data_IF_551950574623
#
_entry.id   IF_551950574623
#
_cell.length_a   1.000
_cell.length_b   1.000
_cell.length_c   1.000
_cell.angle_alpha   90.00
_cell.angle_beta   90.00
_cell.angle_gamma   90.00
#
_symmetry.space_group_name_H-M   'P 1'
#
loop_
_entity.id
_entity.type
_entity.pdbx_description
1 polymer ?
#
# COMPACT_ATOMS: atom_id res chain seq x y z
N UNK A 1 11.26 2.87 -21.62
CA UNK A 1 10.75 1.82 -22.53
C UNK A 1 8.93 1.74 -22.03
N UNK A 2 8.16 1.32 -22.45
CA UNK A 2 6.62 1.02 -22.09
C UNK A 2 5.97 0.17 -23.17
N UNK A 3 5.34 -0.96 -23.26
CA UNK A 3 4.43 -1.46 -24.23
C UNK A 3 3.50 -2.06 -23.11
N UNK A 4 3.06 -3.25 -24.06
CA UNK A 4 2.22 -4.70 -23.31
C UNK A 4 2.73 -5.54 -23.27
N UNK A 5 2.99 -7.06 -22.45
CA UNK A 5 3.42 -7.87 -22.17
C UNK A 5 2.63 -9.29 -23.15
N UNK A 6 1.77 -8.86 -23.94
CA UNK A 6 1.07 -9.36 -25.14
C UNK A 6 2.45 -9.37 -26.20
N UNK A 7 3.20 -8.45 -26.41
CA UNK A 7 4.05 -7.94 -27.27
C UNK A 7 5.66 -8.27 -27.17
N UNK A 8 5.65 -8.22 -25.77
CA UNK A 8 7.04 -8.65 -25.16
C UNK A 8 6.98 -8.96 -23.85
N UNK A 9 7.82 -10.26 -23.53
CA UNK A 9 7.34 -10.75 -22.68
C UNK A 9 8.36 -10.48 -21.42
N UNK A 10 8.36 -10.52 -19.81
CA UNK A 10 9.33 -10.14 -19.11
C UNK A 10 10.43 -10.31 -19.20
N UNK A 11 10.97 -11.64 -19.78
CA UNK A 11 12.63 -11.77 -19.80
C UNK A 11 13.07 -11.45 -20.87
N UNK A 12 12.55 -10.72 -22.03
CA UNK A 12 12.85 -10.06 -23.23
C UNK A 12 13.34 -8.86 -22.40
N UNK A 13 12.24 -8.31 -21.65
CA UNK A 13 12.60 -6.88 -21.22
C UNK A 13 13.79 -6.63 -20.28
N UNK A 14 14.17 -7.71 -19.60
CA UNK A 14 14.96 -7.92 -18.64
C UNK A 14 16.25 -8.14 -19.17
N UNK A 15 15.84 -9.08 -20.67
CA UNK A 15 17.70 -9.40 -21.35
C UNK A 15 17.56 -7.65 -21.88
N UNK A 16 16.85 -7.32 -22.34
CA UNK A 16 17.18 -5.70 -22.86
C UNK A 16 17.69 -4.30 -21.97
N UNK A 17 17.52 -4.39 -20.86
CA UNK A 17 18.14 -3.70 -19.58
C UNK A 17 19.59 -4.23 -19.40
N UNK A 18 19.53 -5.16 -19.39
CA UNK A 18 20.91 -6.16 -19.37
C UNK A 18 22.15 -5.53 -19.91
N UNK A 19 21.78 -5.83 -21.42
CA UNK A 19 22.63 -5.71 -22.42
C UNK A 19 22.83 -4.21 -22.98
N UNK A 20 21.76 -3.08 -22.55
CA UNK A 20 21.70 -2.01 -22.76
C UNK A 20 22.15 -1.47 -21.53
N UNK A 21 22.94 -1.82 -20.59
CA UNK A 21 23.57 -1.84 -19.38
C UNK A 21 22.59 -0.50 -18.26
N UNK A 22 21.18 -0.53 -18.62
CA UNK A 22 20.31 0.57 -18.02
C UNK A 22 20.02 0.95 -16.81
N UNK A 23 20.01 2.23 -16.16
CA UNK A 23 19.86 2.27 -14.55
C UNK A 23 18.36 2.80 -14.78
N UNK A 24 17.45 2.80 -13.66
CA UNK A 24 16.05 3.13 -13.80
C UNK A 24 15.12 2.17 -12.89
N UNK A 25 14.03 2.42 -13.04
CA UNK A 25 13.14 1.46 -12.57
C UNK A 25 11.77 0.87 -13.40
N UNK A 26 11.64 -0.54 -13.40
CA UNK A 26 10.52 -1.24 -14.19
C UNK A 26 9.24 -1.15 -13.89
N UNK A 27 8.27 -0.63 -13.89
CA UNK A 27 7.09 -1.25 -13.72
C UNK A 27 6.07 -2.22 -13.99
N UNK A 28 5.54 -2.53 -13.60
CA UNK A 28 5.08 -3.87 -14.41
C UNK A 28 3.49 -3.76 -13.84
N UNK A 29 2.40 -3.67 -14.24
CA UNK A 29 1.02 -4.34 -14.01
C UNK A 29 0.32 -5.30 -14.77
N UNK A 30 -0.24 -6.37 -13.86
CA UNK A 30 -0.72 -7.37 -14.55
C UNK A 30 -1.96 -6.91 -15.14
N UNK A 31 -2.86 -7.50 -16.02
CA UNK A 31 -4.28 -7.62 -16.28
C UNK A 31 -4.81 -8.98 -15.85
N UNK A 32 -5.94 -8.88 -15.47
CA UNK A 32 -6.89 -10.12 -14.93
C UNK A 32 -6.99 -10.60 -15.81
N UNK A 33 -6.30 -11.89 -16.20
CA UNK A 33 -7.64 -12.61 -17.37
C UNK A 33 -8.37 -13.51 -16.37
N UNK A 34 -9.61 -13.39 -16.38
CA UNK A 34 -10.49 -14.18 -15.88
C UNK A 34 -10.21 -15.57 -16.35
N UNK A 35 -10.36 -16.89 -15.69
CA UNK A 35 -10.08 -18.06 -16.15
C UNK A 35 -11.34 -18.43 -16.21
N UNK A 36 -11.82 -18.34 -18.10
CA UNK A 36 -13.09 -18.61 -18.23
C UNK A 36 -14.15 -17.37 -19.45
N UNK A 37 -14.31 -17.55 -20.19
CA UNK A 37 -15.34 -17.06 -21.06
C UNK A 37 -15.24 -15.81 -22.19
N UNK A 38 -14.97 -15.69 -22.93
CA UNK A 38 -15.73 -14.34 -23.59
C UNK A 38 -17.26 -14.01 -23.15
N UNK A 39 -17.45 -13.64 -23.38
CA UNK A 39 -19.06 -12.46 -23.07
C UNK A 39 -18.64 -11.01 -22.85
N UNK A 40 -19.62 -10.46 -24.34
CA UNK A 40 -19.82 -8.76 -24.59
C UNK A 40 -21.00 -8.58 -23.60
N UNK A 41 -21.09 -7.20 -22.93
CA UNK A 41 -22.16 -6.99 -22.89
C UNK A 41 -23.10 -7.63 -21.40
N UNK A 42 -23.17 -6.58 -20.48
CA UNK A 42 -24.03 -6.01 -20.23
C UNK A 42 -23.79 -5.67 -18.28
N UNK A 43 -23.54 -4.30 -18.11
CA UNK A 43 -22.97 -3.53 -17.01
C UNK A 43 -23.95 -3.72 -16.02
N UNK A 44 -23.78 -3.78 -15.01
CA UNK A 44 -24.81 -3.85 -13.76
C UNK A 44 -23.75 -2.81 -12.97
N UNK A 45 -24.57 -1.63 -12.17
CA UNK A 45 -23.87 -0.25 -11.76
C UNK A 45 -23.55 -0.82 -10.34
N UNK A 46 -24.15 -2.44 -9.90
CA UNK A 46 -24.15 -2.61 -8.30
C UNK A 46 -23.34 -4.03 -7.61
N UNK A 47 -22.33 -4.24 -8.69
CA UNK A 47 -21.55 -5.31 -8.07
C UNK A 47 -19.82 -4.34 -8.27
N UNK A 48 -19.91 -3.91 -6.69
CA UNK A 48 -18.45 -3.67 -6.45
C UNK A 48 -17.27 -4.47 -6.83
N UNK A 49 -16.49 -4.74 -8.07
CA UNK A 49 -15.66 -5.27 -8.22
C UNK A 49 -14.34 -5.45 -7.53
N UNK A 50 -14.08 -6.13 -6.29
CA UNK A 50 -13.18 -6.64 -5.69
C UNK A 50 -11.73 -7.42 -6.53
N UNK A 51 -11.24 -6.27 -7.85
CA UNK A 51 -10.01 -7.38 -8.47
C UNK A 51 -9.02 -6.55 -8.01
N UNK A 52 -7.97 -6.62 -6.82
CA UNK A 52 -6.98 -6.18 -6.83
C UNK A 52 -6.15 -6.21 -8.03
N UNK A 53 -5.70 -5.18 -8.85
CA UNK A 53 -4.66 -4.94 -9.70
C UNK A 53 -3.25 -5.07 -9.31
N UNK A 54 -2.93 -6.35 -9.52
CA UNK A 54 -1.45 -6.77 -8.84
C UNK A 54 -0.23 -5.67 -9.57
N UNK A 55 0.97 -5.42 -9.11
CA UNK A 55 1.44 -4.48 -9.76
C UNK A 55 3.28 -4.59 -9.06
N UNK A 56 3.99 -4.47 -9.81
CA UNK A 56 5.60 -4.85 -9.32
C UNK A 56 6.60 -3.86 -9.49
N UNK A 57 7.46 -3.49 -8.91
CA UNK A 57 8.66 -2.58 -9.38
C UNK A 57 9.99 -3.57 -9.15
N UNK A 58 10.72 -3.02 -10.49
CA UNK A 58 12.18 -3.76 -10.04
C UNK A 58 13.05 -2.57 -10.34
N UNK A 59 14.31 -2.25 -9.32
CA UNK A 59 15.20 -1.58 -9.64
C UNK A 59 16.33 -1.69 -9.75
N UNK A 60 16.94 -1.23 -11.20
CA UNK A 60 18.45 -1.41 -12.16
C UNK A 60 19.52 -0.61 -11.83
N UNK A 61 20.64 -0.90 -11.68
CA UNK A 61 21.74 0.30 -11.84
C UNK A 61 22.43 -0.19 -12.88
N UNK A 62 23.18 0.15 -13.99
CA UNK A 62 24.04 -0.74 -14.99
C UNK A 62 23.70 -1.79 -15.48
N UNK A 63 22.74 -2.16 -15.63
CA UNK A 63 21.81 -3.23 -16.19
C UNK A 63 21.78 -4.57 -15.18
N UNK A 64 22.21 -4.28 -13.81
CA UNK A 64 21.82 -5.14 -12.97
C UNK A 64 20.51 -4.92 -11.66
N UNK A 65 20.52 -5.90 -11.20
CA UNK A 65 19.01 -5.49 -10.15
C UNK A 65 19.45 -5.43 -9.17
N UNK A 66 19.40 -4.20 -8.15
CA UNK A 66 19.26 -3.91 -6.88
C UNK A 66 17.94 -4.10 -5.80
N UNK A 67 17.02 -4.18 -6.50
CA UNK A 67 15.40 -4.47 -5.81
C UNK A 67 14.72 -4.49 -6.02
N UNK A 68 13.80 -5.85 -5.80
CA UNK A 68 12.26 -5.77 -6.53
C UNK A 68 11.64 -5.61 -5.39
N UNK A 69 9.61 -5.46 -5.91
CA UNK A 69 9.14 -5.38 -4.61
C UNK A 69 7.44 -5.60 -5.41
N UNK A 70 6.61 -5.68 -4.52
CA UNK A 70 5.19 -5.01 -4.91
C UNK A 70 3.85 -4.67 -4.05
N UNK A 71 3.41 -4.27 -4.66
CA UNK A 71 2.62 -2.72 -4.11
C UNK A 71 1.52 -3.30 -3.28
N UNK A 72 1.24 -4.45 -3.45
CA UNK A 72 0.01 -5.73 -2.72
C UNK A 72 0.53 -6.00 -1.27
N UNK A 73 1.80 -5.45 -0.82
CA UNK A 73 2.80 -5.22 0.37
C UNK A 73 2.83 -3.73 0.91
N UNK A 74 1.94 -2.81 0.94
CA UNK A 74 1.97 -1.70 1.18
C UNK A 74 2.22 -1.73 2.82
N UNK A 75 2.10 -2.61 3.87
CA UNK A 75 1.76 -2.53 5.44
C UNK A 75 3.37 -3.24 5.53
N UNK A 76 4.21 -4.17 4.90
CA UNK A 76 5.26 -4.26 5.42
C UNK A 76 5.49 -5.96 5.63
N UNK A 77 4.46 -6.39 5.49
CA UNK A 77 4.16 -7.93 5.81
C UNK A 77 5.37 -8.73 5.25
N UNK A 78 5.75 -8.50 3.95
CA UNK A 78 6.45 -9.49 3.33
C UNK A 78 7.90 -9.14 4.14
N UNK A 79 8.76 -7.92 4.69
CA UNK A 79 9.66 -7.77 4.77
C UNK A 79 9.44 -8.18 6.83
N UNK A 80 8.61 -7.77 7.43
CA UNK A 80 8.31 -8.65 8.50
C UNK A 80 8.07 -10.07 8.75
N UNK A 81 8.07 -10.75 7.84
CA UNK A 81 8.00 -12.36 7.36
C UNK A 81 9.78 -12.41 7.51
N UNK A 82 10.54 -11.75 6.57
CA UNK A 82 11.59 -11.85 6.45
C UNK A 82 12.58 -11.71 7.85
N UNK A 83 12.06 -11.17 8.64
CA UNK A 83 12.85 -10.74 9.78
C UNK A 83 12.61 -11.71 10.67
N UNK A 84 11.40 -12.01 10.55
CA UNK A 84 11.50 -13.03 11.70
C UNK A 84 12.18 -14.32 11.95
N UNK A 85 12.86 -14.32 11.06
CA UNK A 85 14.30 -15.57 11.00
C UNK A 85 15.15 -15.28 12.02
N UNK A 86 15.71 -13.82 11.82
CA UNK A 86 16.37 -13.19 12.64
C UNK A 86 15.57 -12.88 14.14
N UNK A 87 14.73 -13.19 14.41
CA UNK A 87 13.69 -12.47 15.40
C UNK A 87 13.80 -11.41 15.72
N UNK A 88 13.47 -9.99 14.47
CA UNK A 88 14.05 -8.95 14.64
C UNK A 88 12.73 -8.12 14.28
N UNK A 89 11.80 -9.05 13.96
CA UNK A 89 9.86 -8.27 13.31
C UNK A 89 9.59 -7.44 13.90
N UNK A 90 10.16 -7.12 15.17
CA UNK A 90 9.22 -6.46 15.74
C UNK A 90 9.92 -4.98 16.22
N UNK A 91 11.01 -4.53 15.39
CA UNK A 91 11.59 -4.26 15.48
C UNK A 91 11.47 -2.72 14.50
N UNK A 92 10.39 -3.17 13.31
CA UNK A 92 9.46 -2.24 12.26
C UNK A 92 8.76 -1.18 13.11
N UNK A 93 8.34 -2.24 14.50
CA UNK A 93 7.24 -0.80 15.18
C UNK A 93 7.64 -0.04 15.88
N UNK A 94 9.23 0.16 16.11
CA UNK A 94 9.40 1.28 16.75
C UNK A 94 10.42 2.21 15.75
N UNK A 95 10.70 1.63 14.41
CA UNK A 95 11.43 2.59 13.39
C UNK A 95 10.71 3.44 12.85
N UNK A 96 11.04 4.84 13.52
CA UNK A 96 10.81 6.33 12.53
C UNK A 96 10.67 6.11 11.01
N UNK A 97 9.58 6.66 10.75
CA UNK A 97 9.68 6.43 8.79
C UNK A 97 11.02 6.96 8.27
N UNK A 98 11.81 6.01 7.91
CA UNK A 98 13.07 6.02 7.27
C UNK A 98 13.02 7.32 5.81
N UNK A 99 13.48 8.94 5.78
CA UNK A 99 14.23 9.73 5.16
C UNK A 99 13.95 8.99 3.73
N UNK A 100 14.55 7.83 3.55
CA UNK A 100 15.19 6.64 1.99
C UNK A 100 14.39 6.06 1.66
N UNK A 101 12.77 6.29 2.25
CA UNK A 101 12.05 4.97 1.96
C UNK A 101 11.45 5.87 0.57
N UNK A 102 11.96 5.79 -0.52
CA UNK A 102 11.47 5.77 -1.62
C UNK A 102 9.97 5.12 -2.14
N UNK A 103 9.16 6.30 -2.40
CA UNK A 103 7.91 5.73 -2.46
C UNK A 103 7.63 4.79 -3.29
N UNK A 104 8.57 4.15 -4.29
CA UNK A 104 8.36 3.20 -5.08
C UNK A 104 8.81 1.79 -4.19
N UNK A 105 9.88 1.81 -3.14
CA UNK A 105 10.47 0.96 -2.86
C UNK A 105 10.44 0.94 -1.01
N UNK A 106 9.34 1.18 -0.09
CA UNK A 106 9.09 1.72 1.16
C UNK A 106 10.07 0.38 2.15
N UNK A 107 9.38 -1.09 1.68
CA UNK A 107 10.19 -1.63 2.17
C UNK A 107 11.68 -2.07 2.36
N UNK A 108 12.58 -1.47 1.21
CA UNK A 108 13.87 -1.43 0.97
C UNK A 108 13.85 -0.11 1.75
N UNK A 109 13.79 1.25 2.52
CA UNK A 109 14.17 1.98 3.07
C UNK A 109 13.93 1.53 4.56
N UNK A 110 12.94 0.97 5.18
CA UNK A 110 12.72 -0.06 6.13
C UNK A 110 13.91 -1.08 6.31
N UNK A 111 13.82 -1.70 5.23
CA UNK A 111 15.56 -2.13 5.55
C UNK A 111 16.78 -1.62 6.02
N UNK A 112 16.88 -0.50 5.27
CA UNK A 112 17.98 0.80 5.04
C UNK A 112 17.70 0.88 6.59
N UNK A 113 17.41 1.45 6.93
CA UNK A 113 17.05 2.05 8.86
C UNK A 113 17.23 0.63 9.47
N UNK A 114 16.46 -0.60 9.34
CA UNK A 114 17.28 -1.58 10.38
C UNK A 114 18.84 -2.12 10.27
N UNK A 115 19.28 -1.86 9.11
CA UNK A 115 20.94 -1.67 8.95
C UNK A 115 21.59 -0.69 9.58
N UNK A 116 21.18 0.80 9.06
CA UNK A 116 22.02 1.96 10.03
C UNK A 116 21.87 1.96 11.44
N UNK A 117 20.73 1.14 12.62
CA UNK A 117 20.53 0.97 13.41
C UNK A 117 20.77 -0.52 14.12
N UNK A 118 21.77 -1.00 13.26
CA UNK A 118 22.64 -2.08 13.39
C UNK A 118 21.53 -3.25 14.16
N UNK A 119 20.54 -2.97 13.63
CA UNK A 119 19.72 -4.44 13.95
C UNK A 119 19.78 -5.43 13.03
N UNK A 120 20.71 -5.15 11.70
CA UNK A 120 20.39 -5.99 10.88
C UNK A 120 21.95 -5.87 10.48
N UNK A 121 22.52 -6.96 10.00
CA UNK A 121 24.00 -6.89 9.54
C UNK A 121 24.08 -6.45 7.99
N UNK A 122 24.86 -6.03 7.66
CA UNK A 122 24.83 -6.15 5.88
C UNK A 122 24.81 -7.58 5.29
N UNK A 123 24.97 -8.74 5.57
CA UNK A 123 25.05 -9.63 5.09
C UNK A 123 23.41 -10.68 5.19
N UNK A 124 23.07 -10.14 6.16
CA UNK A 124 21.46 -10.23 7.14
C UNK A 124 20.56 -9.60 5.60
N UNK A 125 20.73 -8.01 5.57
CA UNK A 125 20.12 -7.46 4.47
C UNK A 125 20.46 -8.15 3.65
N UNK A 126 21.83 -8.33 2.75
CA UNK A 126 21.76 -8.59 1.32
C UNK A 126 20.88 -9.80 0.97
N UNK A 127 20.82 -10.83 1.93
CA UNK A 127 20.12 -12.22 2.08
C UNK A 127 18.80 -12.07 1.70
N UNK A 128 18.15 -10.67 2.40
CA UNK A 128 16.57 -10.59 2.76
C UNK A 128 16.76 -10.30 1.00
N UNK A 129 17.05 -8.85 0.61
CA UNK A 129 17.09 -8.45 -0.64
C UNK A 129 16.97 -9.84 -1.64
N UNK A 130 17.80 -10.28 -1.89
CA UNK A 130 18.18 -11.41 -2.80
C UNK A 130 16.73 -12.32 -2.54
N UNK A 131 16.38 -12.85 -1.29
CA UNK A 131 15.14 -13.88 -1.39
C UNK A 131 14.05 -12.67 -1.93
N UNK A 132 13.80 -11.71 -1.34
CA UNK A 132 13.02 -10.71 -2.21
C UNK A 132 12.83 -10.57 -3.60
N UNK A 133 13.86 -10.29 -4.48
CA UNK A 133 14.36 -10.44 -5.88
C UNK A 133 13.75 -11.60 -6.07
N UNK A 134 14.15 -12.64 -5.65
CA UNK A 134 13.84 -13.69 -6.36
C UNK A 134 12.41 -14.06 -6.23
N UNK A 135 11.47 -13.62 -5.14
CA UNK A 135 10.14 -13.95 -5.13
C UNK A 135 9.14 -13.42 -5.67
N UNK A 136 10.17 -12.03 -6.30
CA UNK A 136 9.22 -10.59 -7.10
C UNK A 136 9.37 -11.32 -8.70
N UNK A 137 10.60 -11.35 -9.18
CA UNK A 137 10.73 -12.25 -10.30
C UNK A 137 10.57 -13.70 -10.50
N UNK A 138 9.72 -14.19 -9.75
CA UNK A 138 9.11 -15.53 -9.83
C UNK A 138 7.53 -15.26 -10.12
N UNK A 139 7.18 -14.44 -9.66
CA UNK A 139 5.77 -13.93 -10.02
C UNK A 139 5.99 -13.18 -11.68
N UNK A 140 6.71 -12.39 -11.85
CA UNK A 140 6.95 -11.00 -12.95
C UNK A 140 7.11 -12.18 -13.49
N UNK A 141 7.92 -13.20 -13.87
CA UNK A 141 8.30 -14.77 -15.19
C UNK A 141 6.67 -15.75 -15.27
N UNK A 142 6.28 -15.14 -14.20
CA UNK A 142 5.03 -16.34 -14.18
C UNK A 142 4.10 -15.25 -14.92
N UNK A 143 4.10 -14.27 -15.45
CA UNK A 143 2.87 -13.09 -16.03
C UNK A 143 3.19 -13.47 -17.61
N UNK A 144 1.89 -13.35 -18.34
CA UNK A 144 1.55 -13.85 -19.52
C UNK A 144 0.51 -12.28 -20.34
N UNK A 145 0.01 -11.73 -19.24
CA UNK A 145 -0.59 -10.13 -19.85
C UNK A 145 -0.91 -9.51 -18.66
N UNK A 146 -0.31 -8.36 -19.42
CA UNK A 146 -0.20 -6.73 -18.43
C UNK A 146 0.23 -5.60 -19.35
N UNK A 147 1.14 -4.21 -18.49
CA UNK A 147 1.24 -3.47 -19.03
C UNK A 147 2.79 -3.54 -18.51
N UNK A 148 3.81 -2.85 -18.60
CA UNK A 148 5.05 -2.61 -18.10
C UNK A 148 5.59 -0.61 -18.66
N UNK A 149 6.22 -0.27 -17.74
CA UNK A 149 6.48 1.11 -18.47
C UNK A 149 8.34 1.26 -17.41
N UNK A 150 9.46 1.27 -18.14
CA UNK A 150 10.78 1.03 -18.10
C UNK A 150 11.16 3.09 -17.60
N UNK A 151 11.18 3.38 -17.07
CA UNK A 151 11.63 4.76 -16.69
C UNK A 151 13.17 4.73 -16.52
N UNK A 152 14.05 5.78 -16.85
CA UNK A 152 15.73 6.16 -16.63
C UNK A 152 15.53 6.79 -15.49
N UNK A 153 16.38 6.76 -15.02
CA UNK A 153 16.67 7.51 -13.49
C UNK A 153 17.77 7.03 -12.89
N UNK A 154 17.83 7.79 -11.54
CA UNK A 154 18.77 7.85 -10.74
C UNK A 154 18.48 5.95 -10.24
N UNK A 155 19.77 5.35 -9.84
CA UNK A 155 19.22 4.53 -8.87
C UNK A 155 18.75 4.09 -7.32
N UNK A 156 18.45 3.27 -7.08
CA UNK A 156 18.20 3.37 -5.46
C UNK A 156 19.31 3.36 -4.92
N UNK A 157 19.29 4.39 -4.32
CA UNK A 157 20.64 4.80 -3.28
C UNK A 157 19.76 4.54 -1.87
N UNK A 158 20.81 4.35 -0.59
CA UNK A 158 21.83 3.62 -0.97
C UNK A 158 22.10 2.07 -0.97
N UNK A 159 23.22 1.45 -1.71
CA UNK A 159 22.85 0.15 -2.52
C UNK A 159 23.80 -0.50 -1.88
N UNK A 160 23.40 -1.91 -1.36
CA UNK A 160 23.98 -3.02 -0.35
C UNK A 160 24.41 -3.84 -1.17
N UNK A 161 23.65 -4.76 -2.54
CA UNK A 161 24.13 -5.60 -3.65
C UNK A 161 23.47 -5.05 -4.92
N UNK A 162 23.60 -5.87 -5.76
CA UNK A 162 23.24 -5.75 -6.92
C UNK A 162 23.64 -7.31 -7.76
N UNK A 163 22.73 -7.47 -8.63
CA UNK A 163 21.89 -9.49 -8.78
C UNK A 163 21.91 -9.23 -10.13
N UNK A 164 22.99 -10.06 -10.78
CA UNK A 164 22.99 -10.34 -12.48
C UNK A 164 22.18 -10.85 -13.11
N UNK A 165 20.99 -10.65 -14.45
CA UNK A 165 20.05 -11.03 -14.58
C UNK A 165 19.67 -12.26 -15.22
N UNK A 166 20.90 -12.08 -15.95
CA UNK A 166 20.88 -13.79 -17.06
C UNK A 166 21.16 -14.48 -15.97
N UNK A 167 21.71 -14.83 -14.93
CA UNK A 167 21.79 -16.22 -14.10
C UNK A 167 20.66 -16.18 -13.08
N UNK A 168 19.84 -15.12 -12.77
CA UNK A 168 18.66 -15.01 -11.95
C UNK A 168 17.78 -15.57 -12.39
N UNK A 169 17.56 -15.09 -13.90
CA UNK A 169 16.17 -15.62 -14.57
C UNK A 169 16.36 -16.48 -14.96
N UNK A 170 17.72 -17.16 -15.63
CA UNK A 170 17.75 -18.66 -15.84
C UNK A 170 17.31 -19.74 -14.24
N UNK A 171 17.53 -19.31 -13.23
CA UNK A 171 17.61 -19.81 -12.30
C UNK A 171 15.69 -20.41 -12.21
N UNK A 172 15.31 -19.11 -11.99
CA UNK A 172 13.78 -18.68 -11.47
C UNK A 172 12.91 -19.15 -12.29
N UNK A 173 13.21 -19.15 -13.76
CA UNK A 173 12.41 -19.99 -15.05
C UNK A 173 12.47 -21.58 -14.86
N UNK A 174 13.63 -21.59 -14.30
CA UNK A 174 13.36 -23.10 -13.95
C UNK A 174 12.60 -23.31 -12.87
N UNK A 175 12.45 -22.62 -11.65
CA UNK A 175 11.64 -22.77 -10.91
C UNK A 175 10.25 -22.43 -11.36
N UNK A 176 10.31 -21.63 -11.99
CA UNK A 176 8.93 -21.61 -12.60
C UNK A 176 8.15 -22.52 -13.38
N UNK A 177 9.11 -23.49 -14.29
CA UNK A 177 8.62 -24.37 -14.99
C UNK A 177 8.46 -25.96 -14.31
N UNK A 178 8.98 -25.76 -13.05
CA UNK A 178 8.87 -26.87 -11.89
C UNK A 178 7.48 -26.86 -10.89
N UNK A 179 7.35 -25.33 -11.10
CA UNK A 179 6.13 -24.77 -10.39
C UNK A 179 4.42 -25.02 -11.30
N UNK A 180 4.68 -25.28 -12.55
CA UNK A 180 3.60 -25.70 -13.36
C UNK A 180 3.10 -26.99 -13.01
N UNK A 181 4.06 -27.97 -12.48
CA UNK A 181 3.82 -29.26 -12.16
C UNK A 181 2.96 -29.70 -11.28
N UNK A 182 2.87 -28.74 -10.32
CA UNK A 182 1.55 -28.69 -9.53
C UNK A 182 0.28 -28.70 -9.46
N UNK A 183 0.65 -28.26 -10.82
CA UNK A 183 -1.32 -27.64 -11.43
C UNK A 183 -2.38 -28.77 -11.71
N UNK A 184 -3.46 -28.77 -11.47
CA UNK A 184 -4.63 -27.66 -11.60
C UNK A 184 -4.52 -27.59 -9.89
N UNK A 185 -3.81 -28.86 -8.82
CA UNK A 185 -4.78 -28.94 -7.57
C UNK A 185 -3.41 -27.67 -6.87
N UNK A 186 -2.57 -26.61 -6.94
CA UNK A 186 -1.44 -25.87 -6.65
C UNK A 186 -1.82 -25.14 -7.98
N UNK A 187 -2.03 -23.87 -7.81
CA UNK A 187 -2.63 -22.54 -8.76
C UNK A 187 -1.34 -21.43 -8.47
N UNK A 188 -1.47 -21.45 -7.10
CA UNK A 188 -0.44 -19.91 -6.98
C UNK A 188 -0.11 -20.37 -5.31
N UNK A 189 1.33 -19.83 -5.51
CA UNK A 189 2.07 -19.71 -4.30
C UNK A 189 1.35 -18.92 -2.90
N UNK A 190 0.38 -18.36 -3.64
CA UNK A 190 -0.20 -17.25 -2.85
C UNK A 190 -1.63 -17.70 -2.08
N UNK A 191 -2.01 -19.27 -2.51
CA UNK A 191 -3.08 -19.70 -1.94
C UNK A 191 -2.78 -20.10 -0.68
N UNK A 192 -3.73 -20.52 0.70
CA UNK A 192 -3.66 -20.77 2.01
C UNK A 192 -4.06 -22.16 2.02
N UNK A 193 -3.22 -22.99 2.61
CA UNK A 193 -3.26 -24.67 3.05
C UNK A 193 -4.36 -24.45 4.23
N UNK A 194 -5.32 -25.39 4.29
CA UNK A 194 -6.40 -25.97 5.39
C UNK A 194 -6.44 -27.44 5.46
N UNK A 195 -6.47 -27.91 6.80
CA UNK A 195 -6.45 -28.98 6.73
C UNK A 195 -7.62 -29.64 6.96
N UNK A 196 -8.54 -30.83 6.24
CA UNK A 196 -9.51 -31.31 5.87
C UNK A 196 -9.67 -32.08 7.31
N UNK A 197 -9.14 -33.59 7.78
CA UNK A 197 -8.73 -34.13 7.71
C UNK A 197 -7.37 -34.38 9.12
N UNK A 198 -7.43 -33.50 10.00
CA UNK A 198 -6.25 -34.06 11.24
C UNK A 198 -6.10 -35.22 11.68
N UNK A 199 -6.63 -36.12 11.26
CA UNK A 199 -6.85 -37.69 12.29
C UNK A 199 -5.48 -38.10 10.91
N UNK A 200 -6.36 -38.49 9.70
CA UNK A 200 -5.54 -39.08 8.84
C UNK A 200 -4.32 -38.65 8.48
N UNK A 201 -4.68 -37.34 8.34
CA UNK A 201 -3.05 -36.68 8.09
C UNK A 201 -1.65 -36.67 9.34
N UNK A 202 -2.45 -36.92 10.70
CA UNK A 202 -1.30 -36.88 11.43
C UNK A 202 -0.59 -38.25 11.50
N UNK A 203 -1.57 -39.53 10.81
CA UNK A 203 -1.10 -40.64 10.47
C UNK A 203 -0.15 -40.69 9.08
N UNK A 204 -0.20 -39.99 8.36
CA UNK A 204 0.40 -40.09 7.32
C UNK A 204 1.67 -39.18 7.25
N UNK A 205 2.03 -38.60 8.44
CA UNK A 205 3.12 -37.47 8.81
C UNK A 205 3.62 -38.06 9.85
N UNK A 206 5.22 -37.77 9.60
CA UNK A 206 5.96 -37.26 11.12
C UNK A 206 5.45 -36.35 11.97
N UNK A 207 5.45 -36.30 13.10
CA UNK A 207 4.59 -35.75 14.23
C UNK A 207 5.47 -34.25 14.23
N UNK A 208 6.73 -34.23 13.91
CA UNK A 208 7.60 -32.45 13.77
C UNK A 208 6.56 -31.79 12.50
N UNK A 209 6.55 -32.23 11.61
CA UNK A 209 5.91 -32.35 9.87
C UNK A 209 4.42 -31.89 10.42
N UNK A 210 3.63 -32.79 10.90
CA UNK A 210 2.66 -32.52 11.26
C UNK A 210 2.10 -31.40 12.27
N UNK A 211 2.76 -31.32 13.22
CA UNK A 211 2.77 -30.29 14.08
C UNK A 211 3.02 -29.09 13.18
N UNK A 212 3.92 -28.42 12.63
CA UNK A 212 4.63 -27.55 11.64
C UNK A 212 2.96 -27.30 10.74
N UNK A 213 2.83 -28.22 10.34
CA UNK A 213 2.26 -27.83 9.03
C UNK A 213 0.53 -27.62 9.55
N UNK A 214 -0.14 -28.36 10.60
CA UNK A 214 -1.21 -27.76 11.55
C UNK A 214 -1.15 -26.28 12.35
N UNK A 215 -0.12 -26.30 12.20
CA UNK A 215 0.55 -24.84 12.80
C UNK A 215 0.02 -23.57 11.87
N UNK A 216 0.26 -23.99 10.69
CA UNK A 216 0.51 -22.71 9.57
C UNK A 216 -1.05 -22.86 8.67
N UNK A 217 -1.12 -24.21 8.60
CA UNK A 217 -2.92 -24.64 7.59
C UNK A 217 -3.98 -24.54 8.20
N UNK A 218 -3.81 -22.64 8.24
CA UNK A 218 -5.30 -22.41 9.24
C UNK A 218 -5.87 -21.68 7.90
N UNK A 219 -5.88 -21.86 6.66
CA UNK A 219 -6.33 -20.72 5.54
C UNK A 219 -5.86 -19.54 5.53
N UNK A 220 -5.52 -18.76 6.15
CA UNK A 220 -4.36 -17.40 6.00
C UNK A 220 -3.36 -17.13 5.69
N UNK A 221 -2.12 -18.16 6.64
CA UNK A 221 -1.20 -18.79 6.06
C UNK A 221 -0.86 -18.20 4.33
N UNK A 222 -0.34 -17.90 3.84
CA UNK A 222 -0.11 -19.02 2.24
C UNK A 222 0.89 -19.88 1.91
N UNK A 223 0.87 -20.49 1.31
CA UNK A 223 1.92 -21.05 0.69
C UNK A 223 3.70 -20.23 0.66
N UNK A 224 3.71 -19.68 0.28
CA UNK A 224 4.83 -18.53 0.61
C UNK A 224 5.03 -18.31 1.90
N UNK A 225 4.29 -17.35 2.34
CA UNK A 225 4.83 -17.32 4.57
C UNK A 225 4.92 -18.46 4.64
N UNK A 226 4.58 -19.16 5.13
CA UNK A 226 5.03 -20.69 5.09
C UNK A 226 6.39 -21.31 4.59
N UNK A 227 7.11 -21.12 3.48
CA UNK A 227 8.27 -21.25 2.82
C UNK A 227 9.20 -20.24 3.66
N UNK A 228 8.88 -19.07 3.77
CA UNK A 228 9.41 -17.86 4.28
C UNK A 228 9.90 -18.19 6.13
N UNK A 229 8.85 -18.34 6.43
CA UNK A 229 8.75 -19.12 8.24
C UNK A 229 9.58 -20.27 7.92
N UNK A 230 9.97 -21.49 7.60
CA UNK A 230 10.57 -22.20 7.35
C UNK A 230 12.02 -22.11 7.11
N UNK A 231 11.92 -21.08 6.03
CA UNK A 231 13.32 -20.64 5.57
C UNK A 231 13.57 -22.07 4.13
N UNK A 232 12.98 -21.90 3.50
CA UNK A 232 12.61 -23.15 2.55
C UNK A 232 11.94 -22.49 1.29
N UNK A 233 12.96 -23.22 0.21
CA UNK A 233 12.14 -22.43 -0.98
C UNK A 233 10.57 -23.10 -1.33
N UNK A 234 10.00 -21.86 -1.95
CA UNK A 234 8.36 -22.71 -2.05
C UNK A 234 8.08 -23.56 -3.02
N UNK A 235 9.00 -23.83 -3.64
CA UNK A 235 9.07 -25.40 -4.71
C UNK A 235 9.10 -26.51 -3.28
N UNK A 236 10.02 -26.09 -2.97
CA UNK A 236 10.27 -27.84 -1.04
C UNK A 236 8.79 -27.41 -0.79
N UNK A 237 8.07 -26.45 0.05
CA UNK A 237 6.86 -26.36 0.71
C UNK A 237 6.12 -27.17 -0.53
N UNK A 238 5.56 -26.60 -1.20
CA UNK A 238 4.93 -27.33 -2.57
C UNK A 238 4.78 -28.62 -3.03
N UNK A 239 5.60 -28.82 -3.09
CA UNK A 239 6.31 -30.93 -2.88
C UNK A 239 5.53 -31.05 -2.19
N UNK A 240 6.12 -30.77 -0.43
CA UNK A 240 5.68 -31.18 0.30
C UNK A 240 4.60 -31.68 1.09
N UNK A 241 3.09 -30.30 0.43
CA UNK A 241 2.15 -30.24 0.67
C UNK A 241 1.02 -31.31 -0.43
N UNK A 242 2.40 -31.32 -1.73
CA UNK A 242 1.35 -31.51 -2.29
C UNK A 242 0.65 -33.33 -2.56
N UNK A 243 1.30 -34.08 -2.22
CA UNK A 243 0.36 -35.36 -1.96
C UNK A 243 -0.39 -35.59 -0.95
N UNK A 244 -0.86 -34.80 -0.04
CA UNK A 244 -2.06 -34.69 0.75
C UNK A 244 -3.25 -33.27 0.08
N UNK A 245 -2.74 -32.88 -0.88
CA UNK A 245 -3.44 -31.94 -1.95
C UNK A 245 -4.14 -32.48 -2.43
N UNK A 246 -3.91 -33.81 -3.24
CA UNK A 246 -4.31 -34.58 -4.00
C UNK A 246 -4.78 -35.39 -3.51
N UNK A 247 -5.14 -36.09 -2.14
CA UNK A 247 -5.87 -36.69 -1.79
C UNK A 247 -6.88 -36.20 -0.76
N UNK A 248 -6.99 -34.72 -0.98
CA UNK A 248 -8.29 -33.44 -0.35
C UNK A 248 -7.86 -33.87 0.91
N UNK A 249 -6.78 -34.33 1.84
CA UNK A 249 -6.49 -33.88 3.28
C UNK A 249 -5.54 -32.35 3.45
N UNK A 250 -5.53 -31.59 2.37
CA UNK A 250 -5.23 -30.53 2.72
C UNK A 250 -5.74 -29.71 1.38
N UNK A 251 -6.88 -28.76 1.48
CA UNK A 251 -7.44 -27.75 0.98
C UNK A 251 -6.82 -26.56 0.63
N UNK A 252 -6.49 -25.83 -0.60
CA UNK A 252 -6.18 -24.69 -0.87
C UNK A 252 -6.99 -23.41 -1.16
N UNK A 253 -7.10 -22.57 -0.37
CA UNK A 253 -7.79 -21.32 -0.29
C UNK A 253 -6.98 -20.36 -1.17
N UNK A 254 -7.65 -19.16 -1.21
CA UNK A 254 -7.33 -17.93 -1.41
C UNK A 254 -7.61 -17.35 0.04
N UNK A 255 -6.70 -16.67 0.68
CA UNK A 255 -6.93 -15.56 1.83
C UNK A 255 -8.11 -14.89 1.49
N UNK A 256 -9.39 -14.55 2.41
CA UNK A 256 -10.28 -13.83 2.22
C UNK A 256 -9.65 -12.60 2.08
N UNK A 257 -10.30 -11.97 0.85
CA UNK A 257 -9.85 -10.25 0.87
C UNK A 257 -10.48 -10.05 1.83
N UNK A 258 -9.60 -9.36 2.91
CA UNK A 258 -10.59 -8.42 3.97
C UNK A 258 -11.39 -7.77 3.20
N UNK A 259 -12.35 -8.70 3.68
CA UNK A 259 -13.45 -7.77 3.53
C UNK A 259 -13.53 -6.68 4.25
N UNK A 260 -13.90 -5.40 3.72
CA UNK A 260 -14.14 -4.30 4.72
C UNK A 260 -14.64 -4.57 5.90
N UNK A 261 -14.15 -4.68 6.87
CA UNK A 261 -14.58 -5.55 8.31
C UNK A 261 -14.28 -4.07 8.67
N UNK A 262 -15.52 -3.59 9.46
CA UNK A 262 -15.59 -3.15 10.62
C UNK A 262 -14.54 -2.83 11.50
N UNK A 263 -14.11 -1.94 11.55
CA UNK A 263 -13.32 -1.28 12.34
C UNK A 263 -14.30 -1.63 13.82
N UNK A 264 -14.38 -2.47 14.66
CA UNK A 264 -14.58 -2.45 16.00
C UNK A 264 -13.52 -2.00 16.24
N UNK A 265 -13.50 -0.65 16.55
CA UNK A 265 -12.84 0.41 17.47
C UNK A 265 -12.68 -0.42 18.43
N UNK A 266 -12.34 -0.83 19.77
CA UNK A 266 -12.12 -1.39 20.71
C UNK A 266 -11.65 0.34 21.43
N UNK A 267 -13.08 1.30 21.67
CA UNK A 267 -12.52 2.44 22.59
C UNK A 267 -12.42 2.52 23.90
N UNK A 268 -11.13 1.73 24.47
CA UNK A 268 -10.92 2.76 25.85
C UNK A 268 -9.33 3.79 25.59
N UNK A 269 -9.68 4.80 26.17
CA UNK A 269 -8.91 6.00 26.21
C UNK A 269 -9.17 7.10 24.92
N UNK A 270 -10.43 8.01 25.20
CA UNK A 270 -10.59 9.61 25.19
C UNK A 270 -8.96 10.34 24.50
N UNK A 271 -9.34 10.58 23.40
CA UNK A 271 -8.76 12.25 23.22
C UNK A 271 -9.74 13.06 22.11
N UNK A 272 -9.46 14.14 22.30
CA UNK A 272 -11.08 14.84 21.85
C UNK A 272 -10.81 14.97 20.03
N UNK A 273 -11.82 14.28 19.34
CA UNK A 273 -11.38 14.19 18.18
C UNK A 273 -10.71 15.35 17.08
N UNK A 274 -9.95 15.15 16.60
CA UNK A 274 -9.47 16.73 15.79
C UNK A 274 -10.27 16.76 14.62
N UNK A 275 -10.79 17.33 14.01
CA UNK A 275 -11.58 17.87 12.68
C UNK A 275 -10.81 17.16 11.37
N UNK A 276 -10.40 16.04 10.92
CA UNK A 276 -9.34 16.02 9.51
C UNK A 276 -9.35 17.31 8.25
N UNK A 277 -8.51 17.69 8.35
CA UNK A 277 -8.27 19.06 7.05
C UNK A 277 -7.81 18.36 5.79
N UNK A 278 -8.59 18.60 4.93
CA UNK A 278 -8.49 18.08 3.60
C UNK A 278 -7.83 19.66 2.51
N UNK A 279 -7.41 19.62 1.77
CA UNK A 279 -6.81 20.43 1.05
C UNK A 279 -6.98 19.97 -0.64
N UNK A 280 -7.72 20.93 -1.31
CA UNK A 280 -7.67 20.55 -2.50
C UNK A 280 -7.36 21.40 -3.67
N UNK A 281 -6.41 20.69 -4.38
CA UNK A 281 -4.79 21.71 -5.15
C UNK A 281 -5.50 21.25 -6.84
N UNK A 282 -6.35 22.52 -7.43
CA UNK A 282 -7.24 22.20 -9.00
C UNK A 282 -7.74 23.62 -9.13
N UNK A 283 -6.89 23.74 -10.61
CA UNK A 283 -7.51 24.81 -11.22
C UNK A 283 -8.81 25.16 -12.01
N UNK A 284 -9.48 23.99 -11.78
CA UNK A 284 -11.10 24.02 -11.85
C UNK A 284 -11.69 24.44 -10.59
N UNK A 285 -12.52 25.71 -10.88
CA UNK A 285 -13.25 26.36 -9.75
C UNK A 285 -14.32 25.23 -9.34
N UNK A 286 -14.65 24.66 -10.47
CA UNK A 286 -15.96 23.69 -10.75
C UNK A 286 -15.78 22.42 -9.74
N UNK A 287 -14.77 22.04 -9.83
CA UNK A 287 -13.96 20.52 -9.11
C UNK A 287 -13.51 20.68 -7.61
N UNK A 288 -13.15 22.42 -7.48
CA UNK A 288 -12.46 22.77 -6.08
C UNK A 288 -14.04 22.94 -5.03
N UNK A 289 -14.93 23.52 -6.07
CA UNK A 289 -16.42 23.59 -5.58
C UNK A 289 -16.85 22.77 -5.29
N UNK A 290 -17.07 21.00 -5.63
CA UNK A 290 -17.98 20.06 -5.44
C UNK A 290 -17.06 19.75 -4.33
N UNK A 291 -15.76 19.47 -4.03
CA UNK A 291 -14.98 19.01 -3.23
C UNK A 291 -15.64 19.76 -1.84
N UNK A 292 -15.17 20.65 -1.90
CA UNK A 292 -15.60 21.46 -0.74
C UNK A 292 -16.85 21.26 0.02
N UNK A 293 -18.00 21.61 -1.16
CA UNK A 293 -19.38 21.24 -0.95
C UNK A 293 -19.52 19.23 -0.15
N UNK A 294 -18.90 18.77 -0.73
CA UNK A 294 -19.55 17.53 -0.46
C UNK A 294 -18.51 17.03 1.27
N UNK A 295 -17.45 17.50 0.66
CA UNK A 295 -16.84 17.14 2.14
C UNK A 295 -17.27 17.89 3.52
N UNK A 296 -17.55 19.41 3.24
CA UNK A 296 -17.98 20.25 4.41
C UNK A 296 -19.73 19.50 4.97
N UNK A 297 -20.13 18.99 4.44
CA UNK A 297 -21.36 18.09 4.38
C UNK A 297 -21.38 16.92 5.15
N UNK A 298 -19.97 16.16 5.47
CA UNK A 298 -20.16 15.22 6.20
C UNK A 298 -18.98 15.23 6.97
N UNK A 299 -18.95 16.98 7.69
CA UNK A 299 -18.48 16.92 8.96
C UNK A 299 -16.31 17.53 8.36
N UNK A 300 -15.76 17.28 7.59
CA UNK A 300 -14.50 17.45 7.56
C UNK A 300 -13.95 19.05 6.42
N UNK A 301 -12.89 19.70 7.26
CA UNK A 301 -12.16 20.93 7.04
C UNK A 301 -11.81 20.87 5.04
N UNK A 302 -12.50 21.13 4.41
CA UNK A 302 -11.74 21.47 3.15
C UNK A 302 -11.75 22.43 2.88
N UNK A 303 -10.20 22.80 2.03
CA UNK A 303 -9.98 24.13 1.78
C UNK A 303 -9.42 23.85 0.09
N UNK A 304 -9.72 24.78 -0.92
CA UNK A 304 -9.48 24.35 -2.22
C UNK A 304 -8.42 25.68 -2.99
N UNK A 305 -7.24 24.78 -3.39
CA UNK A 305 -6.28 26.00 -3.84
C UNK A 305 -6.08 25.86 -5.02
N UNK A 306 -6.54 27.33 -5.99
CA UNK A 306 -6.43 27.84 -7.57
C UNK A 306 -5.18 27.76 -8.22
N UNK A 307 -4.22 27.87 -7.01
CA UNK A 307 -2.91 28.04 -7.95
C UNK A 307 -1.68 27.61 -7.05
N UNK A 308 -1.49 26.54 -8.11
CA UNK A 308 -0.14 25.71 -8.09
C UNK A 308 0.87 26.11 -7.40
N UNK A 309 1.33 27.77 -8.04
CA UNK A 309 2.70 27.47 -7.66
C UNK A 309 2.47 28.13 -5.94
N UNK A 310 1.22 28.90 -5.27
CA UNK A 310 0.54 28.60 -4.19
C UNK A 310 0.79 27.78 -3.27
N UNK A 311 0.70 26.64 -3.91
CA UNK A 311 -0.06 25.12 -3.34
C UNK A 311 1.23 24.89 -2.36
N UNK A 312 2.42 24.68 -2.68
CA UNK A 312 3.45 24.41 -1.34
C UNK A 312 3.36 25.09 0.01
N UNK A 313 3.33 26.28 -0.37
CA UNK A 313 3.73 27.49 0.86
C UNK A 313 1.94 27.34 1.37
N UNK A 314 0.59 27.05 0.94
CA UNK A 314 -0.77 27.31 1.91
C UNK A 314 -0.33 25.75 1.93
N UNK A 315 -0.25 24.39 1.33
CA UNK A 315 0.23 23.41 2.66
C UNK A 315 0.79 23.29 3.39
N UNK A 316 1.65 24.13 3.61
CA UNK A 316 2.68 24.19 4.75
C UNK A 316 2.00 24.73 6.00
N UNK A 317 1.34 25.66 5.69
CA UNK A 317 0.55 26.74 6.82
C UNK A 317 -1.12 25.82 7.27
N UNK A 318 -1.64 25.60 6.19
CA UNK A 318 -2.71 24.32 6.85
C UNK A 318 -2.54 23.07 7.02
N UNK A 319 -1.32 22.50 6.89
CA UNK A 319 -1.30 21.28 7.87
C UNK A 319 -2.21 20.39 7.59
N UNK A 320 -2.63 19.65 6.20
CA UNK A 320 -3.69 19.08 5.90
C UNK A 320 -3.18 17.20 6.52
N UNK A 321 -4.41 17.07 6.43
CA UNK A 321 -4.59 15.55 7.00
C UNK A 321 -4.38 14.78 5.64
N UNK A 322 -4.90 15.35 4.63
CA UNK A 322 -5.34 14.36 3.59
C UNK A 322 -5.13 15.49 1.82
N UNK A 323 -4.50 15.34 1.02
CA UNK A 323 -4.38 16.14 -0.05
C UNK A 323 -4.70 15.71 -1.50
N UNK A 324 -5.65 16.42 -2.26
CA UNK A 324 -5.49 16.10 -3.50
C UNK A 324 -5.75 16.88 -4.30
N UNK A 325 -4.93 16.25 -5.61
CA UNK A 325 -3.93 17.50 -6.51
C UNK A 325 -4.59 16.58 -7.67
N UNK A 326 -5.26 18.25 -8.65
CA UNK A 326 -5.22 17.49 -10.39
C UNK A 326 -3.67 17.63 -10.38
N UNK A 327 -3.82 16.51 -11.84
CA UNK A 327 -2.95 16.59 -12.43
C UNK A 327 -2.32 17.38 -13.55
N UNK A 328 -2.78 18.06 -14.21
CA UNK A 328 -2.99 18.66 -15.50
C UNK A 328 -3.45 20.15 -14.59
N UNK A 329 -2.80 21.05 -14.57
CA UNK A 329 -2.20 21.99 -14.11
C UNK A 329 -1.48 23.13 -14.60
N UNK A 330 -1.75 24.43 -15.08
CA UNK A 330 -0.78 25.15 -16.20
C UNK A 330 0.10 25.73 -15.04
N UNK A 331 1.46 25.74 -15.58
CA UNK A 331 2.54 26.71 -15.00
C UNK A 331 3.58 25.61 -13.83
N UNK A 332 2.84 24.58 -13.40
CA UNK A 332 3.38 23.82 -12.38
C UNK A 332 2.01 22.52 -12.67
N UNK A 333 2.22 21.33 -12.25
CA UNK A 333 1.99 19.90 -12.73
C UNK A 333 1.50 19.40 -11.42
N UNK A 334 0.62 18.74 -11.31
CA UNK A 334 0.15 17.78 -10.02
C UNK A 334 1.48 17.06 -9.47
N UNK A 335 2.25 16.22 -10.43
CA UNK A 335 3.47 15.03 -10.13
C UNK A 335 4.46 15.99 -9.96
N UNK A 336 5.27 17.65 -10.32
CA UNK A 336 6.30 17.96 -9.35
C UNK A 336 5.42 18.47 -8.17
N UNK A 337 4.16 18.89 -7.91
CA UNK A 337 4.03 18.99 -6.38
C UNK A 337 4.11 18.28 -5.44
N UNK A 338 3.28 17.21 -6.16
CA UNK A 338 3.57 15.61 -4.95
C UNK A 338 5.05 15.27 -5.14
N UNK A 339 6.20 14.94 -6.06
CA UNK A 339 7.26 15.07 -5.59
C UNK A 339 7.85 16.26 -4.79
N UNK A 340 7.69 17.29 -4.34
CA UNK A 340 8.00 18.48 -4.19
C UNK A 340 7.40 18.15 -2.28
N UNK A 341 5.88 17.78 -2.03
CA UNK A 341 5.72 17.73 -0.80
C UNK A 341 6.44 16.05 -0.10
N UNK A 342 6.30 14.98 -1.45
CA UNK A 342 7.16 14.29 -0.88
C UNK A 342 8.93 14.29 0.01
N UNK A 343 9.75 15.10 -0.86
CA UNK A 343 10.67 15.50 0.10
C UNK A 343 10.76 16.41 1.26
N UNK A 344 9.74 17.03 1.90
CA UNK A 344 9.16 17.72 3.03
C UNK A 344 8.83 16.42 3.87
N UNK A 345 9.54 16.40 5.02
CA UNK A 345 9.47 15.93 6.41
C UNK A 345 8.19 16.25 6.80
N UNK A 346 7.84 16.97 6.89
CA UNK A 346 6.00 17.63 7.12
C UNK A 346 5.38 16.74 6.24
N UNK A 347 5.53 16.20 5.53
CA UNK A 347 4.22 16.41 4.29
C UNK A 347 4.30 14.66 3.47
N UNK A 348 5.80 14.02 3.93
CA UNK A 348 5.91 13.19 3.25
C UNK A 348 5.01 11.18 3.31
N UNK A 349 4.36 11.85 5.12
CA UNK A 349 3.13 10.96 5.38
C UNK A 349 2.09 11.31 4.70
N UNK A 350 1.93 12.51 4.63
CA UNK A 350 0.25 12.67 4.10
C UNK A 350 -0.20 12.04 3.25
N UNK A 351 -1.75 11.72 3.04
CA UNK A 351 -1.83 11.11 1.75
C UNK A 351 -2.16 11.73 0.53
N UNK A 352 -1.47 12.00 -0.45
CA UNK A 352 -1.87 12.71 -1.76
C UNK A 352 -2.59 11.80 -2.92
N UNK A 353 -3.47 12.10 -3.77
CA UNK A 353 -4.67 11.56 -4.12
C UNK A 353 -4.44 12.29 -5.63
N UNK A 354 -4.10 11.94 -6.53
CA UNK A 354 -4.26 12.46 -7.71
C UNK A 354 -5.66 12.23 -8.49
N UNK A 355 -6.01 13.60 -8.70
CA UNK A 355 -7.31 13.81 -9.83
C UNK A 355 -6.50 13.79 -11.04
N UNK A 356 -7.74 12.85 -11.82
CA UNK A 356 -7.11 12.66 -13.19
C UNK A 356 -7.97 12.78 -14.48
N UNK A 357 -8.01 13.60 -15.57
CA UNK A 357 -8.82 13.16 -16.44
C UNK A 357 -9.19 12.48 -17.55
N UNK A 358 -9.19 11.38 -17.44
CA UNK A 358 -9.48 10.48 -17.81
C UNK A 358 -8.12 9.15 -18.17
N UNK A 359 -8.86 8.06 -18.51
CA UNK A 359 -7.56 7.15 -18.49
C UNK A 359 -6.32 7.01 -19.16
N UNK A 360 -5.46 6.04 -18.67
CA UNK A 360 -4.67 5.87 -19.73
C UNK A 360 -2.87 5.06 -18.68
N UNK A 361 -3.37 4.64 -17.74
CA UNK A 361 -2.21 3.77 -17.32
C UNK A 361 -0.85 4.55 -16.81
N UNK A 362 -0.31 5.30 -18.01
CA UNK A 362 0.98 6.02 -17.79
C UNK A 362 0.95 7.33 -16.94
N UNK A 363 -0.37 7.44 -16.56
CA UNK A 363 -0.88 8.51 -15.32
C UNK A 363 -0.82 8.03 -14.22
N UNK A 364 -1.06 7.06 -14.39
CA UNK A 364 -1.20 6.00 -13.02
C UNK A 364 0.31 5.45 -12.68
N UNK A 365 0.65 5.45 -13.27
CA UNK A 365 2.09 4.91 -13.12
C UNK A 365 3.06 6.25 -13.10
N UNK A 366 2.98 7.12 -13.75
CA UNK A 366 3.77 8.47 -13.34
C UNK A 366 3.46 8.84 -11.69
N UNK A 367 1.71 8.85 -11.52
CA UNK A 367 1.69 9.33 -10.20
C UNK A 367 2.00 8.33 -8.74
N UNK A 368 2.41 6.92 -9.21
CA UNK A 368 2.58 5.98 -8.44
C UNK A 368 4.41 6.24 -8.09
N UNK A 369 4.86 6.82 -9.27
CA UNK A 369 6.54 6.44 -9.03
C UNK A 369 7.15 7.86 -8.42
N UNK A 370 6.01 9.08 -9.08
CA UNK A 370 6.30 10.07 -7.66
C UNK A 370 6.06 10.75 -6.65
N UNK A 371 4.79 9.49 -5.93
CA UNK A 371 4.78 9.66 -4.68
C UNK A 371 3.30 9.74 -4.29
N UNK A 372 2.23 9.33 -5.55
CA UNK A 372 0.92 8.96 -5.06
C UNK A 372 0.41 8.18 -4.33
N UNK A 373 -0.65 8.26 -3.47
CA UNK A 373 -1.16 7.58 -2.57
C UNK A 373 -2.23 6.95 -3.23
N UNK A 374 -2.90 7.35 -3.67
CA UNK A 374 -4.51 7.07 -4.45
C UNK A 374 -4.45 8.02 -5.81
N UNK A 375 -5.94 7.29 -6.95
CA UNK A 375 -5.99 8.29 -7.58
C UNK A 375 -6.85 8.49 -7.74
N UNK A 376 -8.24 9.53 -7.93
CA UNK A 376 -9.22 9.91 -8.20
C UNK A 376 -9.83 10.30 -9.43
N UNK A 377 -10.30 9.34 -10.71
CA UNK A 377 -11.13 9.62 -11.95
C UNK A 377 -11.99 10.44 -12.03
N UNK A 378 -11.71 12.07 -12.85
CA UNK A 378 -12.71 13.41 -13.06
C UNK A 378 -13.37 12.72 -14.34
N UNK A 379 -14.75 12.67 -14.80
CA UNK A 379 -15.63 13.14 -13.11
C UNK A 379 -15.85 12.03 -12.00
N UNK A 380 -15.92 12.75 -10.87
CA UNK A 380 -16.05 11.86 -9.63
C UNK A 380 -17.36 12.01 -9.06
N UNK A 381 -17.67 10.83 -8.30
CA UNK A 381 -19.31 11.47 -7.42
C UNK A 381 -19.01 11.31 -5.92
N UNK A 382 -19.79 11.70 -5.17
CA UNK A 382 -19.91 12.09 -3.92
C UNK A 382 -18.98 10.72 -3.10
N UNK A 383 -19.90 9.61 -3.75
CA UNK A 383 -19.80 8.24 -2.85
C UNK A 383 -18.32 8.09 -3.24
N UNK A 384 -17.70 8.19 -4.08
CA UNK A 384 -16.08 7.60 -4.81
C UNK A 384 -15.18 8.82 -3.90
N UNK A 385 -15.47 10.20 -3.82
CA UNK A 385 -14.73 10.89 -3.03
C UNK A 385 -15.00 10.72 -1.76
N UNK A 386 -15.74 10.23 -1.13
CA UNK A 386 -16.17 9.94 0.55
C UNK A 386 -15.86 8.97 0.76
N UNK A 387 -15.36 7.74 0.12
CA UNK A 387 -15.06 6.32 -0.09
C UNK A 387 -13.50 6.43 0.58
N UNK A 388 -12.83 7.26 -0.75
CA UNK A 388 -11.11 7.60 -0.76
C UNK A 388 -10.77 8.09 0.49
N UNK A 389 -11.74 9.18 0.99
CA UNK A 389 -11.26 10.32 2.07
C UNK A 389 -11.38 9.49 3.38
N UNK A 390 -12.82 8.78 3.59
CA UNK A 390 -12.83 7.98 4.96
C UNK A 390 -11.67 6.91 5.02
N UNK A 391 -11.22 5.90 3.81
CA UNK A 391 -10.10 5.16 3.93
C UNK A 391 -8.80 6.02 4.37
N UNK A 392 -8.82 7.17 4.18
CA UNK A 392 -7.29 7.42 4.53
C UNK A 392 -7.20 8.37 6.29
N UNK A 393 -8.53 9.53 6.17
CA UNK A 393 -8.67 10.11 7.21
C UNK A 393 -9.86 9.83 8.12
N UNK A 394 -10.33 8.92 7.95
CA UNK A 394 -11.51 8.20 8.99
C UNK A 394 -12.57 9.17 8.67
N UNK A 395 -14.15 8.99 9.66
CA UNK A 395 -15.02 9.20 9.32
C UNK A 395 -15.07 10.63 9.54
N UNK A 396 -15.93 11.80 9.23
CA UNK A 396 -16.04 13.57 9.37
C UNK A 396 -16.95 13.20 10.63
N UNK A 397 -16.86 14.38 11.39
CA UNK A 397 -17.64 14.54 12.75
C UNK A 397 -18.52 15.77 12.42
N UNK A 398 -19.73 15.52 11.96
CA UNK A 398 -20.88 15.98 11.21
C UNK A 398 -21.30 16.93 12.71
N UNK A 399 -21.03 16.81 13.74
CA UNK A 399 -21.76 17.22 14.82
C UNK A 399 -20.34 18.38 15.37
N UNK A 400 -19.44 18.63 14.53
CA UNK A 400 -18.99 19.88 15.04
C UNK A 400 -19.37 21.18 14.86
N UNK A 401 -20.27 22.59 15.69
CA UNK A 401 -20.17 23.59 15.56
C UNK A 401 -19.27 24.09 14.88
N UNK A 402 -19.52 24.75 14.10
CA UNK A 402 -18.87 26.07 13.42
C UNK A 402 -17.76 26.59 14.82
N UNK A 403 -16.45 27.21 14.74
CA UNK A 403 -15.74 27.30 15.08
C UNK A 403 -15.72 28.74 16.11
N UNK A 404 -16.92 29.50 15.02
CA UNK A 404 -17.44 30.84 15.26
C UNK A 404 -18.01 30.80 16.67
N UNK A 405 -18.83 29.89 16.50
CA UNK A 405 -20.40 29.41 17.30
C UNK A 405 -19.62 29.10 19.03
N UNK A 406 -18.28 28.70 18.85
CA UNK A 406 -17.86 28.13 20.35
C UNK A 406 -17.26 29.61 20.74
N UNK A 407 -16.58 30.23 19.86
CA UNK A 407 -15.68 31.52 20.57
C UNK A 407 -17.23 32.66 20.80
N UNK A 408 -17.86 32.81 20.20
CA UNK A 408 -19.62 33.22 21.19
C UNK A 408 -19.90 32.96 22.19
N UNK A 409 -19.77 31.79 22.55
CA UNK A 409 -20.75 31.23 23.67
C UNK A 409 -19.35 30.99 24.85
N UNK A 410 -18.22 30.81 24.51
CA UNK A 410 -17.03 31.21 25.52
C UNK A 410 -16.69 32.63 25.70
N UNK A 411 -17.34 33.28 24.93
CA UNK A 411 -16.97 34.97 25.10
C UNK A 411 -18.50 34.99 26.40
N UNK A 412 -19.61 34.96 25.94
CA UNK A 412 -20.19 34.64 26.48
C UNK A 412 -20.76 34.24 27.99
N UNK A 413 -19.89 33.00 28.42
CA UNK A 413 -19.70 32.15 29.41
C UNK A 413 -18.67 33.24 30.53
N UNK A 414 -17.80 33.85 29.64
CA UNK A 414 -16.70 34.63 30.39
C UNK A 414 -17.30 35.93 31.30
N UNK A 415 -18.16 36.40 29.88
CA UNK A 415 -18.88 37.65 30.83
C UNK A 415 -19.84 37.80 32.11
N UNK A 416 -20.29 36.48 32.41
CA UNK A 416 -21.40 35.79 33.25
C UNK A 416 -20.95 35.68 34.25
N UNK A 417 -19.11 35.52 34.62
CA UNK A 417 -19.21 35.20 35.95
C UNK A 417 -18.51 36.65 36.65
N UNK A 418 -19.07 37.40 36.86
CA UNK A 418 -18.93 39.04 37.53
C UNK A 418 -20.27 39.66 38.08
N UNK A 419 -20.94 38.53 38.58
CA UNK A 419 -22.02 39.22 39.82
C UNK A 419 -21.31 38.96 41.01
N UNK A 420 -20.96 40.22 41.75
CA UNK A 420 -20.40 39.98 43.35
C UNK A 420 -21.23 39.66 44.09
N UNK A 421 -20.82 39.17 45.05
CA UNK A 421 -21.14 38.44 46.27
C UNK A 421 -21.15 39.69 47.27
N UNK A 422 -22.74 40.57 47.40
CA UNK A 422 -22.55 41.46 48.49
C UNK A 422 -23.05 40.63 49.82
N UNK A 423 -21.77 40.73 50.42
CA UNK A 423 -22.13 41.10 51.70
C UNK A 423 -23.18 40.95 52.59
N UNK A 424 -23.49 40.23 53.70
CA UNK A 424 -24.04 40.09 54.98
C UNK A 424 -23.98 41.79 55.84
N UNK A 425 -25.31 42.06 56.33
CA UNK A 425 -25.00 42.66 57.84
C UNK A 425 -26.31 42.86 58.57
N UNK A 426 -26.56 42.67 59.85
CA UNK A 426 -27.27 41.80 60.64
C UNK A 426 -28.16 42.62 61.36
N UNK A 427 -29.65 42.12 61.79
CA UNK A 427 -30.72 42.54 62.26
C UNK A 427 -30.86 44.13 62.88
N UNK A 428 -32.42 44.13 62.65
CA UNK A 428 -33.06 44.91 63.84
C UNK A 428 -34.85 44.22 63.29
N UNK A 429 -35.23 44.01 65.00
CA UNK A 429 -36.35 43.84 64.98
C UNK A 429 -37.73 44.33 65.01
N UNK A 430 -38.85 43.86 64.30
CA UNK A 430 -40.76 44.22 64.75
C UNK A 430 -40.99 45.54 64.99
N UNK A 431 -41.64 46.23 64.40
CA UNK A 431 -43.10 46.26 64.38
C UNK A 431 -43.70 46.73 62.93
#
# INVERSE_FOLDING_TARGET
MQGNLTEIDIRSILQLIELGQRTGELFVEAYNSSPGGIAIAQRDPHKTRDFREQSWFVFFFNGQIIYAGADSYSNLSRLRDYLRRYKVDTALDNLKVPSIASTNAPEYGYLWALLENRVLSPAQGRSIIQSMVHETLFDLLSLHHGSFIFEMGPALAPQLTTLEIGSLVTKIMKRVQEWKQFHPHIQSPNQCPIISDAKKLSQALPEITFNTLNRWADGQTTIRQLARYLNRDVLTVARAIYPYVQQGLVQLSYPASEVSGAYKWDWQASQPAKVPRIVCIDDEVAVRKSVEYILSQRGYEATGISNPLKALSLVFQLKPDLILCDITMPELDGYEISAMLRRSTAFRQTPIVMLTGLDGFIDRVKARMVGATDYLSKPFGESELLTLVEKYVGLGYPEHPEPERLLQEVLEAELDLDAPESFSTPSAPLS
#
